data_IF_569058039787
#
_entry.id   IF_569058039787
#
_cell.length_a   1.000
_cell.length_b   1.000
_cell.length_c   1.000
_cell.angle_alpha   90.00
_cell.angle_beta   90.00
_cell.angle_gamma   90.00
#
_symmetry.space_group_name_H-M   'P 1'
#
loop_
_entity.id
_entity.type
_entity.pdbx_description
1 polymer ?
#
# COMPACT_ATOMS: atom_id res chain seq x y z
N UNK A 1 -0.09 4.48 -23.27
CA UNK A 1 0.95 4.26 -21.79
C UNK A 1 0.17 4.27 -20.33
N UNK A 2 -1.22 4.52 -20.58
CA UNK A 2 -1.90 5.11 -19.67
C UNK A 2 -2.52 4.00 -18.02
N UNK A 3 -2.77 2.79 -19.30
CA UNK A 3 -3.39 1.38 -18.98
C UNK A 3 -2.20 0.76 -18.03
N UNK A 4 -0.89 1.16 -18.67
CA UNK A 4 0.29 0.29 -18.07
C UNK A 4 0.94 0.60 -16.23
N UNK A 5 0.13 2.05 -16.31
CA UNK A 5 0.72 2.85 -14.50
C UNK A 5 -0.83 2.32 -13.95
N UNK A 6 -2.14 2.27 -14.61
CA UNK A 6 -2.85 2.05 -13.64
C UNK A 6 -2.64 0.59 -12.80
N UNK A 7 -1.95 -0.42 -13.73
CA UNK A 7 -1.96 -1.80 -13.49
C UNK A 7 -0.91 -1.60 -12.27
N UNK A 8 0.41 -1.12 -12.43
CA UNK A 8 1.58 -0.89 -11.60
C UNK A 8 0.84 -0.80 -9.97
N UNK A 9 -0.20 0.23 -10.22
CA UNK A 9 -0.52 1.10 -8.56
C UNK A 9 -0.97 0.15 -8.16
N UNK A 10 -2.36 -0.72 -8.78
CA UNK A 10 -2.90 -1.84 -7.97
C UNK A 10 -1.95 -3.17 -7.70
N UNK A 11 -0.60 -3.40 -7.88
CA UNK A 11 -0.07 -4.38 -7.80
C UNK A 11 0.70 -3.62 -6.59
N UNK A 12 1.22 -2.70 -6.52
CA UNK A 12 1.85 -2.17 -5.13
C UNK A 12 0.53 -1.88 -3.75
N UNK A 13 -0.32 -1.97 -3.83
CA UNK A 13 -1.50 -1.88 -3.21
C UNK A 13 -1.73 -3.36 -2.94
N UNK A 14 -1.58 -3.85 -3.83
CA UNK A 14 -1.82 -5.66 -3.61
C UNK A 14 -1.08 -6.36 -3.10
N UNK A 15 0.47 -5.95 -2.60
CA UNK A 15 1.38 -6.61 -2.51
C UNK A 15 1.82 -5.92 -0.55
N UNK A 16 1.40 -4.68 -0.67
CA UNK A 16 1.30 -4.03 0.62
C UNK A 16 0.16 -4.51 1.40
N UNK A 17 -1.12 -5.01 0.63
CA UNK A 17 -1.46 -5.58 1.66
C UNK A 17 -1.92 -7.44 1.98
N UNK A 18 -1.02 -8.11 1.43
CA UNK A 18 -0.25 -9.28 1.17
C UNK A 18 0.50 -9.47 2.40
N UNK A 19 1.43 -8.55 2.87
CA UNK A 19 2.58 -8.52 3.63
C UNK A 19 1.90 -7.97 4.95
N UNK A 20 0.95 -7.45 5.12
CA UNK A 20 0.49 -6.88 5.87
C UNK A 20 -0.55 -7.98 7.00
N UNK A 21 -1.43 -8.76 5.77
CA UNK A 21 -2.17 -10.31 6.54
C UNK A 21 -0.73 -11.00 6.65
N UNK A 22 0.20 -11.20 6.23
CA UNK A 22 1.34 -12.41 6.82
C UNK A 22 1.80 -11.94 7.96
N UNK A 23 1.87 -10.70 8.09
CA UNK A 23 2.68 -9.59 9.29
C UNK A 23 1.77 -9.76 10.73
N UNK A 24 0.52 -9.06 10.31
CA UNK A 24 -0.49 -9.15 10.98
C UNK A 24 -0.92 -10.04 12.31
N UNK A 25 -0.91 -11.69 11.54
CA UNK A 25 -1.00 -12.75 12.61
C UNK A 25 0.45 -12.96 13.45
N UNK A 26 1.26 -12.48 13.11
CA UNK A 26 2.62 -12.63 13.85
C UNK A 26 2.78 -11.78 14.63
N UNK A 27 2.48 -10.41 15.32
CA UNK A 27 2.13 -9.25 15.78
C UNK A 27 1.49 -9.94 16.96
N UNK A 28 2.34 -9.97 18.39
CA UNK A 28 2.24 -10.42 19.60
C UNK A 28 1.38 -9.25 20.13
N UNK A 29 0.03 -8.75 20.55
CA UNK A 29 -0.17 -7.68 21.00
C UNK A 29 -0.20 -7.00 22.28
N UNK A 30 0.30 -7.85 23.28
CA UNK A 30 0.54 -7.88 24.53
C UNK A 30 1.62 -7.61 24.28
N UNK A 31 2.81 -7.72 23.63
CA UNK A 31 4.21 -7.35 23.43
C UNK A 31 4.66 -6.39 22.52
N UNK A 32 3.90 -5.36 21.75
CA UNK A 32 4.11 -4.22 20.68
C UNK A 32 5.75 -4.08 21.15
N UNK A 33 6.20 -4.22 19.87
CA UNK A 33 7.84 -3.85 20.01
C UNK A 33 7.92 -2.36 18.58
N UNK A 34 8.41 -1.25 19.06
CA UNK A 34 8.59 -0.50 18.48
C UNK A 34 8.90 -0.26 16.67
N UNK A 35 9.33 -1.85 16.66
CA UNK A 35 9.95 -2.03 15.41
C UNK A 35 8.29 -2.47 14.68
N UNK A 36 7.75 -3.39 15.36
CA UNK A 36 6.01 -3.13 14.80
C UNK A 36 5.38 -2.11 14.48
N UNK A 37 5.61 -0.74 15.24
CA UNK A 37 4.88 -0.05 14.95
C UNK A 37 5.64 1.02 13.53
N UNK A 38 6.75 0.79 13.58
CA UNK A 38 7.55 1.40 12.35
C UNK A 38 7.44 0.55 11.44
N UNK A 39 6.97 -0.55 11.20
CA UNK A 39 6.68 -1.69 9.62
C UNK A 39 5.25 -1.61 9.36
N UNK A 40 4.16 -1.59 10.69
CA UNK A 40 3.30 -0.81 10.52
C UNK A 40 3.28 0.84 9.29
N UNK A 41 3.66 1.27 9.95
CA UNK A 41 3.99 2.38 9.25
C UNK A 41 4.46 2.93 8.27
N UNK A 42 5.17 2.52 8.20
CA UNK A 42 5.92 1.71 6.55
C UNK A 42 5.18 1.31 5.61
N UNK A 43 4.76 0.33 5.98
CA UNK A 43 3.24 -0.24 5.10
C UNK A 43 2.60 0.84 5.00
N UNK A 44 1.86 1.64 5.65
CA UNK A 44 0.56 2.00 5.46
C UNK A 44 1.43 3.45 4.39
N UNK A 45 2.68 3.45 4.53
CA UNK A 45 2.82 5.10 3.27
C UNK A 45 3.40 4.03 2.24
N UNK A 46 3.76 3.10 2.44
CA UNK A 46 4.15 2.37 0.88
C UNK A 46 2.96 2.00 0.37
N UNK A 47 1.78 1.75 0.60
CA UNK A 47 -0.11 1.53 0.32
C UNK A 47 -0.77 2.88 0.11
N UNK A 48 -0.07 4.00 0.79
CA UNK A 48 -0.72 5.29 0.42
C UNK A 48 0.28 5.72 -0.73
N UNK A 49 0.85 5.18 -1.26
CA UNK A 49 2.04 6.22 -2.11
C UNK A 49 1.43 4.80 -3.41
N UNK A 50 0.70 3.60 -3.40
CA UNK A 50 0.12 3.06 -4.52
C UNK A 50 -1.54 3.69 -4.55
N UNK A 51 -1.92 3.71 -3.76
CA UNK A 51 -3.35 4.87 -3.89
C UNK A 51 -3.36 5.95 -4.76
N UNK A 52 -2.41 7.09 -4.04
CA UNK A 52 -1.95 8.46 -4.55
C UNK A 52 -1.59 7.81 -6.03
N UNK A 53 -0.75 7.37 -6.69
CA UNK A 53 -0.57 7.27 -8.36
C UNK A 53 -1.88 6.76 -8.79
N UNK A 54 -2.71 5.45 -8.34
CA UNK A 54 -3.95 5.12 -8.74
C UNK A 54 -4.97 6.58 -9.06
N UNK A 55 -5.24 7.39 -7.81
CA UNK A 55 -5.96 8.47 -7.87
C UNK A 55 -5.61 9.46 -9.17
N UNK A 56 -4.13 10.08 -9.12
CA UNK A 56 -3.64 10.81 -9.94
C UNK A 56 -3.72 10.47 -11.25
N UNK A 57 -3.95 8.70 -11.70
CA UNK A 57 -4.20 8.23 -13.34
C UNK A 57 -5.38 8.24 -13.29
N UNK A 58 -6.37 8.29 -12.27
CA UNK A 58 -7.85 8.10 -12.63
C UNK A 58 -8.57 9.66 -12.77
N UNK A 59 -7.44 10.78 -12.21
CA UNK A 59 -8.29 12.18 -12.58
C UNK A 59 -7.76 12.86 -13.61
N UNK A 60 -6.23 12.09 -13.96
CA UNK A 60 -5.82 12.84 -15.57
C UNK A 60 -6.72 12.23 -16.94
N UNK A 61 -7.27 10.70 -16.52
CA UNK A 61 -8.33 10.44 -17.32
C UNK A 61 -9.70 11.22 -17.60
N UNK A 62 -10.05 12.49 -16.36
CA UNK A 62 -11.53 12.48 -16.83
C UNK A 62 -11.07 14.30 -17.03
N UNK A 63 -9.82 14.20 -17.48
CA UNK A 63 -9.31 15.71 -18.11
C UNK A 63 -9.37 15.45 -19.45
N UNK A 64 -9.45 14.31 -20.01
CA UNK A 64 -8.78 14.12 -21.68
C UNK A 64 -10.18 13.71 -22.02
#
# INVERSE_FOLDING_TARGET
>A
MENKRRNNGGVIILMGCIILGIYFPKINFEKIRTVDIGLLASLAVFISCGVYILIKSKNNRQRQ
#
